data_IF_955669927386
#
_entry.id   IF_955669927386
#
_cell.length_a   1.000
_cell.length_b   1.000
_cell.length_c   1.000
_cell.angle_alpha   90.00
_cell.angle_beta   90.00
_cell.angle_gamma   90.00
#
_symmetry.space_group_name_H-M   'P 1'
#
loop_
_entity.id
_entity.type
_entity.pdbx_description
1 polymer ?
#
# COMPACT_ATOMS: atom_id res chain seq x y z
N UNK A 1 12.21 8.55 1.47
CA UNK A 1 11.75 7.33 -0.12
C UNK A 1 12.64 7.28 -0.84
N UNK A 2 13.07 6.52 -1.39
CA UNK A 2 13.91 6.18 -2.46
C UNK A 2 13.93 4.75 -3.18
N UNK A 3 13.40 4.64 -4.58
CA UNK A 3 13.63 2.84 -4.83
C UNK A 3 14.72 1.89 -3.75
N UNK A 4 14.26 0.71 -3.12
CA UNK A 4 14.68 -0.01 -2.09
C UNK A 4 14.68 0.05 -0.67
N UNK A 5 13.68 1.29 -1.12
CA UNK A 5 13.46 1.40 0.59
C UNK A 5 12.54 0.33 1.11
N UNK A 6 12.02 -0.20 2.25
CA UNK A 6 11.46 -1.12 2.91
C UNK A 6 10.19 -0.19 3.28
N UNK A 7 8.72 -0.05 2.77
CA UNK A 7 7.63 0.29 3.20
C UNK A 7 6.32 -0.51 3.84
N UNK A 8 5.84 0.04 4.84
CA UNK A 8 5.09 -0.80 5.59
C UNK A 8 3.67 -0.06 5.21
N UNK A 9 3.18 -0.32 4.24
CA UNK A 9 1.89 0.29 3.53
C UNK A 9 0.67 -0.86 3.98
N UNK A 10 -0.74 -0.19 3.88
CA UNK A 10 -2.10 -1.05 3.71
C UNK A 10 -2.37 -1.11 1.77
N UNK A 11 -2.21 -2.01 1.95
CA UNK A 11 -2.89 -2.40 0.08
C UNK A 11 -3.94 -2.62 0.11
N UNK A 12 -5.03 -2.28 -1.15
CA UNK A 12 -5.91 -1.78 -1.39
C UNK A 12 -6.59 -3.39 -0.93
N UNK A 13 -6.43 -4.20 -1.84
CA UNK A 13 -7.02 -5.85 -1.23
C UNK A 13 -6.93 -6.21 0.33
N UNK A 14 -6.61 -5.16 1.03
CA UNK A 14 -7.59 -5.67 2.70
C UNK A 14 -7.66 -4.29 3.26
N UNK A 15 -8.47 -3.32 2.31
CA UNK A 15 -9.39 -2.53 1.77
C UNK A 15 -11.00 -3.27 2.59
N UNK A 16 -11.27 -4.41 1.78
CA UNK A 16 -12.15 -4.92 2.17
C UNK A 16 -12.54 -5.63 3.51
N UNK A 17 -11.29 -6.22 4.26
CA UNK A 17 -11.57 -6.70 5.86
C UNK A 17 -11.66 -5.85 6.50
N UNK A 18 -12.25 -4.45 6.44
CA UNK A 18 -12.26 -3.66 7.26
C UNK A 18 -13.91 -3.27 7.39
N UNK A 19 -14.64 -3.92 6.41
CA UNK A 19 -16.08 -3.95 6.17
C UNK A 19 -16.75 -4.98 7.46
N UNK A 20 -15.95 -6.36 7.84
CA UNK A 20 -16.62 -7.33 9.04
C UNK A 20 -16.19 -6.74 10.14
N UNK A 21 -17.63 -6.11 10.80
CA UNK A 21 -17.03 -5.72 12.61
C UNK A 21 -17.61 -7.07 13.24
N UNK A 22 -17.57 -8.13 12.45
CA UNK A 22 -17.14 -9.68 12.97
C UNK A 22 -16.02 -10.06 13.49
N UNK A 23 -14.96 -10.02 12.94
CA UNK A 23 -13.70 -10.50 13.16
C UNK A 23 -12.98 -9.83 14.63
N UNK A 24 -13.55 -10.35 15.39
CA UNK A 24 -12.57 -9.35 16.81
C UNK A 24 -11.20 -10.22 16.85
N UNK A 25 -10.05 -9.26 16.41
CA UNK A 25 -8.66 -8.71 16.52
C UNK A 25 -7.37 -9.00 15.48
N UNK A 26 -8.43 -8.95 14.38
CA UNK A 26 -7.41 -8.31 13.11
C UNK A 26 -7.84 -6.93 12.66
N UNK A 27 -6.90 -5.81 13.27
CA UNK A 27 -6.91 -4.69 12.53
C UNK A 27 -6.52 -4.55 11.06
N UNK A 28 -6.86 -3.64 10.09
CA UNK A 28 -6.21 -3.53 8.73
C UNK A 28 -5.17 -4.25 8.86
N UNK A 29 -4.83 -5.39 7.76
CA UNK A 29 -3.30 -6.06 7.41
C UNK A 29 -2.41 -5.18 6.86
N UNK A 30 -1.71 -4.79 7.97
CA UNK A 30 -0.66 -3.94 6.84
C UNK A 30 0.84 -4.81 6.32
N UNK A 31 0.89 -4.45 5.49
CA UNK A 31 2.19 -5.42 4.69
C UNK A 31 3.37 -4.46 4.94
N UNK A 32 4.53 -4.98 4.84
CA UNK A 32 5.89 -4.95 4.52
C UNK A 32 6.14 -4.65 2.85
N UNK A 33 6.35 -4.14 2.15
CA UNK A 33 6.74 -3.71 0.80
C UNK A 33 8.05 -3.33 0.40
N UNK A 34 8.50 -3.19 -0.57
CA UNK A 34 9.43 -2.42 -1.46
C UNK A 34 9.19 -1.65 -2.35
N UNK A 35 9.77 -0.50 -2.65
CA UNK A 35 9.99 0.61 -3.18
C UNK A 35 10.33 0.20 -4.51
N UNK A 36 9.84 -0.20 -5.91
CA UNK A 36 10.62 -0.55 -7.09
C UNK A 36 10.25 0.41 -8.46
N UNK A 37 9.49 1.44 -7.87
CA UNK A 37 9.31 2.56 -8.90
C UNK A 37 8.96 3.74 -8.23
N UNK A 38 9.61 4.68 -8.31
CA UNK A 38 9.28 6.44 -7.72
C UNK A 38 9.13 7.04 -9.41
N UNK A 39 7.96 8.00 -9.70
CA UNK A 39 8.18 8.53 -10.99
C UNK A 39 8.44 10.02 -10.87
N UNK A 40 9.11 9.96 -11.64
CA UNK A 40 10.15 11.28 -11.69
C UNK A 40 9.73 12.46 -11.07
N UNK A 41 8.46 12.93 -11.24
CA UNK A 41 7.74 13.99 -11.10
C UNK A 41 7.34 14.17 -9.06
N UNK A 42 7.88 12.79 -8.55
CA UNK A 42 6.72 12.50 -7.62
C UNK A 42 5.94 12.93 -7.61
N UNK A 43 4.66 12.07 -8.25
CA UNK A 43 3.72 12.08 -8.75
C UNK A 43 2.98 10.84 -7.69
N UNK A 44 3.58 9.53 -8.11
CA UNK A 44 2.90 8.44 -7.82
C UNK A 44 4.64 7.54 -7.05
N UNK A 45 4.60 6.19 -6.43
CA UNK A 45 5.56 5.58 -6.44
C UNK A 45 4.62 4.18 -6.25
N UNK A 46 5.21 3.01 -6.91
CA UNK A 46 4.97 1.68 -7.02
C UNK A 46 5.46 0.64 -5.77
N UNK A 47 4.72 0.02 -5.00
CA UNK A 47 5.73 -1.05 -3.76
C UNK A 47 5.14 -2.38 -4.63
N UNK A 48 6.12 -3.40 -4.43
CA UNK A 48 5.94 -4.62 -4.43
C UNK A 48 5.91 -5.27 -3.14
N UNK A 49 4.98 -5.82 -2.52
CA UNK A 49 4.46 -7.00 -1.69
C UNK A 49 4.59 -8.36 -1.51
N UNK A 50 4.94 -8.73 -0.85
CA UNK A 50 5.17 -10.17 -1.20
C UNK A 50 4.24 -10.73 0.45
N UNK A 51 3.30 -11.52 -0.52
CA UNK A 51 2.49 -12.09 0.72
C UNK A 51 2.28 -13.65 0.12
N UNK A 52 2.62 -14.45 1.56
CA UNK A 52 3.19 -16.07 1.10
C UNK A 52 3.94 -16.25 -0.33
N UNK A 53 2.84 -16.52 -1.27
CA UNK A 53 4.13 -17.53 -2.44
C UNK A 53 3.37 -16.04 -3.93
N UNK A 54 2.62 -15.31 -3.63
CA UNK A 54 2.96 -14.12 -3.94
C UNK A 54 2.65 -12.44 -4.25
N UNK A 55 3.73 -11.94 -5.06
CA UNK A 55 4.32 -10.85 -4.95
C UNK A 55 3.00 -9.90 -6.01
N UNK A 56 2.54 -8.61 -5.41
CA UNK A 56 1.88 -8.25 -6.30
C UNK A 56 2.49 -6.49 -6.12
N UNK A 57 2.36 -5.86 -6.96
CA UNK A 57 2.62 -4.35 -7.21
C UNK A 57 1.12 -3.49 -6.96
N UNK A 58 1.53 -2.69 -6.08
CA UNK A 58 0.52 -1.29 -5.93
C UNK A 58 1.12 0.11 -5.93
N UNK A 59 0.09 1.12 -6.34
CA UNK A 59 0.61 2.87 -7.10
C UNK A 59 -0.25 3.21 -5.65
N UNK A 60 0.94 3.85 -5.12
CA UNK A 60 0.10 4.70 -3.98
C UNK A 60 0.86 6.24 -5.00
N UNK A 61 0.03 7.27 -4.41
CA UNK A 61 0.41 8.72 -4.29
C UNK A 61 1.26 9.02 -3.45
N UNK A 62 2.28 10.40 -3.76
CA UNK A 62 2.54 11.27 -2.80
C UNK A 62 2.00 12.04 -1.92
N UNK A 63 0.73 12.33 -2.53
CA UNK A 63 -0.41 13.46 -2.23
C UNK A 63 -1.54 12.76 -1.91
N UNK A 64 -2.12 13.00 -0.91
CA UNK A 64 -3.46 12.50 -0.74
C UNK A 64 -4.00 13.62 -1.86
N UNK A 65 -4.74 13.04 -2.73
CA UNK A 65 -5.77 13.84 -3.74
C UNK A 65 -6.41 14.35 -2.71
N UNK A 66 -6.68 15.67 -2.06
CA UNK A 66 -7.32 16.52 -1.46
C UNK A 66 -8.25 16.50 -2.06
N UNK A 67 -9.84 15.72 -2.78
CA UNK A 67 -10.48 16.12 -3.55
C UNK A 67 -11.73 17.25 -2.57
N UNK A 68 -11.27 18.57 -2.41
CA UNK A 68 -11.87 19.59 -1.97
C UNK A 68 -12.49 20.07 -3.39
N UNK A 69 -13.72 19.48 -3.87
CA UNK A 69 -14.43 20.70 -4.45
C UNK A 69 -16.01 20.42 -4.16
#
# INVERSE_FOLDING_TARGET
>A
MRIGDKVTKRPAIFQNEIKDPGRKGQGPRVLSGTVVYIHPERRFYEVEFTCEDRSFRETFYFYPRNVDD
#
